data_IF_629498273795
#
_entry.id   IF_629498273795
#
_cell.length_a   1.000
_cell.length_b   1.000
_cell.length_c   1.000
_cell.angle_alpha   90.00
_cell.angle_beta   90.00
_cell.angle_gamma   90.00
#
_symmetry.space_group_name_H-M   'P 1'
#
loop_
_entity.id
_entity.type
_entity.pdbx_description
1 polymer ?
#
# COMPACT_ATOMS: atom_id res chain seq x y z
N UNK A 1 -5.72 9.04 20.89
CA UNK A 1 -6.09 9.89 19.66
C UNK A 1 -4.91 10.04 18.92
N UNK A 2 -5.14 9.35 17.28
CA UNK A 2 -4.15 9.16 16.53
C UNK A 2 -3.60 9.87 16.00
N UNK A 3 -2.65 11.15 16.22
CA UNK A 3 -2.26 11.77 14.76
C UNK A 3 -1.58 11.00 13.36
N UNK A 4 -2.42 11.61 12.50
CA UNK A 4 -1.78 11.07 11.19
C UNK A 4 -1.19 12.31 10.59
N UNK A 5 0.13 11.95 9.70
CA UNK A 5 0.70 12.40 8.73
C UNK A 5 0.61 11.77 7.31
N UNK A 6 -0.28 11.87 6.50
CA UNK A 6 -0.20 11.18 5.04
C UNK A 6 0.29 11.80 3.55
N UNK A 7 1.42 11.08 3.21
CA UNK A 7 2.49 11.74 2.50
C UNK A 7 2.06 11.24 0.97
N UNK A 8 1.73 11.42 -0.35
CA UNK A 8 1.09 10.97 -1.10
C UNK A 8 1.88 12.07 -2.21
N UNK A 9 1.09 11.35 -3.68
CA UNK A 9 1.80 12.08 -4.91
C UNK A 9 1.19 11.42 -5.71
N UNK A 10 1.62 12.41 -7.54
CA UNK A 10 1.05 12.06 -8.80
C UNK A 10 2.17 11.23 -9.25
N UNK A 11 3.22 11.07 -9.07
CA UNK A 11 4.69 10.70 -9.49
C UNK A 11 5.58 10.47 -8.48
N UNK A 12 6.45 9.42 -8.82
CA UNK A 12 7.68 8.82 -8.22
C UNK A 12 8.74 9.33 -9.02
N UNK A 13 9.70 9.52 -8.04
CA UNK A 13 11.02 9.82 -9.03
C UNK A 13 11.36 8.75 -9.82
N UNK A 14 12.17 8.89 -11.16
CA UNK A 14 12.63 8.26 -12.10
C UNK A 14 14.10 7.54 -11.97
N UNK A 15 15.17 8.04 -11.31
CA UNK A 15 15.89 7.84 -10.80
C UNK A 15 16.46 7.48 -9.63
N UNK A 16 17.38 6.46 -9.05
CA UNK A 16 17.75 5.92 -7.73
C UNK A 16 18.06 7.04 -7.39
N UNK A 17 19.66 8.15 -7.51
CA UNK A 17 19.67 9.33 -6.67
C UNK A 17 18.19 9.94 -5.92
N UNK A 18 17.13 10.46 -7.21
CA UNK A 18 16.14 11.06 -6.85
C UNK A 18 15.55 10.67 -6.03
N UNK A 19 15.16 8.73 -5.94
CA UNK A 19 13.94 8.28 -5.22
C UNK A 19 15.10 8.32 -3.48
N UNK A 20 16.12 8.34 -3.31
CA UNK A 20 16.68 8.69 -2.15
C UNK A 20 16.56 9.80 -1.70
N UNK A 21 16.82 10.73 -1.95
CA UNK A 21 17.08 12.30 -2.13
C UNK A 21 15.67 13.00 -1.40
N UNK A 22 14.69 12.16 -2.22
CA UNK A 22 13.05 12.45 -1.88
C UNK A 22 13.09 11.79 -0.30
N UNK A 23 13.38 10.40 -0.18
CA UNK A 23 13.13 9.84 0.53
C UNK A 23 13.76 10.06 2.01
N UNK A 24 15.03 10.81 2.05
CA UNK A 24 15.86 11.37 2.83
C UNK A 24 14.56 12.91 3.46
N UNK A 25 14.16 13.36 2.48
CA UNK A 25 13.58 14.41 2.62
C UNK A 25 12.12 14.46 3.50
N UNK A 26 11.32 13.23 2.96
CA UNK A 26 10.37 12.83 3.85
C UNK A 26 10.45 12.29 4.95
N UNK A 27 11.83 12.18 5.49
CA UNK A 27 12.44 11.26 6.65
C UNK A 27 12.91 12.72 7.85
N UNK A 28 13.22 13.86 7.27
CA UNK A 28 13.51 15.00 7.58
C UNK A 28 12.45 15.80 7.91
N UNK A 29 11.30 15.78 7.33
CA UNK A 29 9.89 16.11 7.40
C UNK A 29 9.22 15.58 8.64
N UNK A 30 9.60 14.23 8.70
CA UNK A 30 8.79 13.38 9.52
C UNK A 30 9.16 13.77 11.06
N UNK A 31 10.57 13.57 11.08
CA UNK A 31 11.62 14.00 12.50
C UNK A 31 11.37 15.17 12.99
N UNK A 32 10.94 16.42 11.86
CA UNK A 32 10.44 18.09 12.62
C UNK A 32 8.67 17.73 13.19
N UNK A 33 7.99 16.67 12.62
CA UNK A 33 6.74 16.59 13.48
C UNK A 33 7.02 15.52 14.38
N UNK A 34 7.82 15.07 15.08
CA UNK A 34 8.16 14.04 15.90
C UNK A 34 7.45 12.73 15.91
N UNK A 35 7.31 12.44 14.19
CA UNK A 35 6.99 10.74 13.76
C UNK A 35 7.50 9.73 14.49
N UNK A 36 6.78 9.00 15.42
CA UNK A 36 7.85 7.88 15.89
C UNK A 36 7.62 6.65 14.81
N UNK A 37 6.67 6.30 13.97
CA UNK A 37 6.09 5.16 13.13
C UNK A 37 6.12 5.74 11.69
N UNK A 38 6.94 5.24 11.02
CA UNK A 38 6.79 4.99 9.88
C UNK A 38 6.15 3.96 8.87
N UNK A 39 4.90 4.27 8.20
CA UNK A 39 4.29 3.36 6.95
C UNK A 39 4.36 3.34 6.14
N UNK A 40 5.13 2.74 4.96
CA UNK A 40 4.72 2.71 3.06
C UNK A 40 4.09 1.56 3.01
N UNK A 41 3.00 1.86 2.13
CA UNK A 41 2.28 0.90 1.33
C UNK A 41 2.55 1.04 -0.06
N UNK A 42 2.46 -0.56 -0.62
CA UNK A 42 2.65 -1.02 -2.02
C UNK A 42 1.86 -1.90 -2.46
N UNK A 43 2.43 -2.47 -3.62
CA UNK A 43 1.75 -3.45 -4.27
C UNK A 43 2.71 -4.61 -4.63
N UNK A 44 2.35 -6.24 -3.85
CA UNK A 44 2.66 -7.15 -4.40
C UNK A 44 1.93 -8.11 -5.84
N UNK A 45 3.20 -7.67 -6.72
CA UNK A 45 2.63 -7.94 -8.14
C UNK A 45 3.12 -9.74 -8.58
N UNK A 46 2.14 -10.50 -8.41
CA UNK A 46 1.83 -11.56 -9.06
C UNK A 46 2.12 -12.37 -10.51
N UNK A 47 1.71 -11.29 -11.24
CA UNK A 47 1.50 -11.35 -12.72
C UNK A 47 0.35 -12.21 -13.34
N UNK A 48 -0.57 -12.86 -12.28
CA UNK A 48 -1.71 -13.53 -12.22
C UNK A 48 -2.78 -13.29 -11.73
N UNK A 49 -4.47 -13.40 -12.25
CA UNK A 49 -5.56 -12.77 -11.36
C UNK A 49 -5.54 -13.15 -9.78
N UNK A 50 -5.98 -12.53 -9.02
CA UNK A 50 -6.27 -12.92 -7.65
C UNK A 50 -7.35 -12.52 -6.96
N UNK A 51 -7.52 -14.44 -6.66
CA UNK A 51 -9.39 -14.27 -6.26
C UNK A 51 -9.30 -13.79 -4.51
N UNK A 52 -8.08 -13.93 -3.62
CA UNK A 52 -8.01 -13.92 -2.53
C UNK A 52 -6.72 -12.89 -1.91
N UNK A 53 -6.67 -11.76 -2.47
CA UNK A 53 -5.19 -11.17 -2.20
C UNK A 53 -4.93 -11.03 -0.60
N UNK A 54 -3.64 -11.49 -0.69
CA UNK A 54 -3.04 -11.30 1.10
C UNK A 54 -2.28 -10.03 1.03
N UNK A 55 -2.06 -9.64 2.30
CA UNK A 55 -1.19 -8.43 2.79
C UNK A 55 0.01 -9.36 3.15
N UNK A 56 1.30 -8.99 2.38
CA UNK A 56 2.87 -8.84 3.02
C UNK A 56 3.58 -8.02 3.51
N UNK A 57 4.18 -7.81 4.32
CA UNK A 57 4.62 -6.66 5.23
C UNK A 57 6.09 -7.37 5.75
N UNK A 58 6.99 -6.03 5.97
CA UNK A 58 8.57 -6.11 6.26
C UNK A 58 8.78 -4.73 7.37
N UNK A 59 9.46 -4.60 8.57
CA UNK A 59 9.61 -4.10 9.19
C UNK A 59 11.01 -4.10 10.03
N UNK A 60 11.38 -2.46 10.62
CA UNK A 60 12.77 -2.55 10.91
C UNK A 60 12.85 -3.07 12.27
N UNK A 61 12.44 -3.45 13.08
CA UNK A 61 12.25 -4.44 13.84
C UNK A 61 11.56 -5.63 14.77
N UNK A 62 12.21 -6.26 15.45
CA UNK A 62 11.48 -7.96 15.48
C UNK A 62 9.91 -7.88 16.44
N UNK A 63 9.87 -6.64 17.27
CA UNK A 63 8.68 -6.61 18.09
C UNK A 63 7.52 -6.02 16.73
N UNK A 64 7.83 -5.32 15.63
CA UNK A 64 6.93 -4.55 14.47
C UNK A 64 6.37 -5.96 13.80
N UNK A 65 7.42 -6.91 13.71
CA UNK A 65 7.30 -8.66 13.00
C UNK A 65 6.19 -9.39 13.69
N UNK A 66 6.00 -8.79 14.99
CA UNK A 66 5.22 -10.05 15.69
C UNK A 66 4.22 -9.36 15.14
N UNK A 67 4.08 -7.97 15.63
CA UNK A 67 2.39 -7.29 15.96
C UNK A 67 1.75 -7.57 14.02
N UNK A 68 2.87 -7.55 12.83
CA UNK A 68 2.76 -7.71 12.05
C UNK A 68 1.72 -9.39 11.65
N UNK A 69 2.54 -10.44 12.71
CA UNK A 69 1.76 -11.82 12.25
C UNK A 69 0.82 -11.40 13.25
N UNK A 70 0.72 -10.85 14.21
CA UNK A 70 -0.61 -10.90 14.64
C UNK A 70 -1.98 -10.55 13.92
N UNK A 71 -1.55 -9.66 13.44
CA UNK A 71 -2.51 -9.40 12.65
C UNK A 71 -2.75 -9.75 10.90
N UNK A 72 -2.58 -11.14 11.20
CA UNK A 72 -2.59 -11.94 9.66
C UNK A 72 -1.87 -11.30 8.48
N UNK A 73 -0.47 -10.81 8.75
CA UNK A 73 0.29 -9.95 7.78
C UNK A 73 1.40 -11.28 7.66
N UNK A 74 1.87 -11.38 5.98
CA UNK A 74 2.72 -12.64 5.69
C UNK A 74 3.99 -11.92 5.49
N UNK A 75 5.10 -12.21 6.56
CA UNK A 75 6.25 -11.73 6.45
C UNK A 75 7.64 -12.08 5.24
N UNK A 76 7.71 -10.80 4.97
CA UNK A 76 8.74 -11.06 3.52
C UNK A 76 10.07 -11.55 4.03
N UNK A 77 10.18 -12.68 4.34
CA UNK A 77 11.73 -13.39 4.65
C UNK A 77 12.86 -13.28 3.37
N UNK A 78 12.70 -13.25 2.73
CA UNK A 78 13.56 -13.21 1.40
C UNK A 78 13.34 -11.59 0.42
N UNK A 79 14.54 -12.18 -0.33
CA UNK A 79 14.64 -10.43 -1.34
C UNK A 79 14.79 -9.22 -0.49
N UNK A 80 14.32 -8.36 -1.23
CA UNK A 80 14.37 -6.84 -1.01
C UNK A 80 13.27 -6.31 -1.36
N UNK A 81 12.97 -5.22 -0.39
CA UNK A 81 11.82 -4.28 -0.65
C UNK A 81 12.99 -2.95 -1.10
N UNK A 82 12.45 -2.21 -2.74
CA UNK A 82 12.99 -1.61 -3.31
C UNK A 82 12.54 -0.17 -3.60
N UNK A 83 13.19 0.50 -3.72
CA UNK A 83 12.52 2.05 -4.11
C UNK A 83 12.16 2.64 -2.54
N UNK A 84 11.23 3.27 -2.69
CA UNK A 84 11.40 4.28 -1.68
C UNK A 84 10.02 3.51 -0.64
N UNK A 85 9.39 2.87 -1.04
CA UNK A 85 8.98 1.86 -0.34
C UNK A 85 10.09 0.99 0.64
N UNK A 86 11.14 0.51 -0.09
CA UNK A 86 12.28 0.49 1.06
C UNK A 86 13.14 1.31 1.95
N UNK A 87 13.60 2.28 1.17
CA UNK A 87 14.07 3.12 1.51
C UNK A 87 13.97 4.34 2.67
N UNK A 88 12.54 4.12 2.52
CA UNK A 88 11.69 5.11 3.66
C UNK A 88 11.78 4.62 5.28
N UNK A 89 11.12 3.28 4.46
CA UNK A 89 11.47 2.71 6.81
C UNK A 89 12.78 2.10 6.92
N UNK A 90 13.90 1.74 5.92
CA UNK A 90 15.17 1.82 6.38
C UNK A 90 15.62 3.27 6.62
N UNK A 91 15.64 3.96 6.51
CA UNK A 91 16.10 5.77 6.41
C UNK A 91 15.73 5.66 7.95
N UNK A 92 13.98 5.57 8.06
CA UNK A 92 13.48 5.73 9.26
C UNK A 92 14.31 4.85 10.54
N UNK A 93 14.56 4.20 10.20
CA UNK A 93 15.21 3.43 11.36
C UNK A 93 16.93 3.81 11.59
N UNK A 94 17.35 4.14 10.66
CA UNK A 94 18.51 5.06 11.01
C UNK A 94 18.51 6.35 11.53
N UNK A 95 17.39 6.89 11.57
CA UNK A 95 17.27 8.09 12.45
C UNK A 95 16.37 8.01 13.38
N UNK A 96 16.22 6.72 14.52
CA UNK A 96 15.71 6.15 15.27
C UNK A 96 13.90 6.47 15.29
N UNK A 97 13.50 6.22 14.51
CA UNK A 97 12.28 6.08 13.88
C UNK A 97 11.89 4.25 13.69
N UNK A 98 10.29 4.09 13.86
CA UNK A 98 9.91 2.71 13.62
C UNK A 98 9.72 3.10 12.23
N UNK A 99 10.29 1.70 11.47
CA UNK A 99 9.46 1.63 10.30
C UNK A 99 8.79 0.44 9.62
N UNK A 100 7.80 0.38 9.33
CA UNK A 100 7.01 -1.08 8.79
C UNK A 100 6.66 -0.79 6.80
N UNK A 101 6.77 -1.68 6.18
CA UNK A 101 6.31 -1.91 4.95
C UNK A 101 4.71 -2.60 4.69
N UNK A 102 3.97 -2.10 3.80
CA UNK A 102 2.92 -3.40 3.86
C UNK A 102 2.37 -3.34 2.10
N UNK A 103 2.47 -4.40 1.52
CA UNK A 103 1.91 -4.31 -0.14
C UNK A 103 0.52 -5.21 0.32
N UNK A 104 -0.60 -4.96 -0.95
CA UNK A 104 -1.79 -5.67 -1.07
C UNK A 104 -1.36 -6.56 -2.27
N UNK A 105 -1.43 -7.83 -2.07
CA UNK A 105 -1.26 -8.58 -3.27
C UNK A 105 -2.25 -8.40 -4.37
N UNK A 106 -2.00 -8.26 -5.63
CA UNK A 106 -2.28 -7.75 -7.25
C UNK A 106 -2.14 -8.62 -8.18
N UNK A 107 -2.78 -8.45 -9.06
CA UNK A 107 -2.13 -8.93 -10.27
C UNK A 107 -1.47 -7.69 -11.17
N UNK A 108 -1.76 -6.71 -10.81
CA UNK A 108 -0.53 -5.42 -11.46
C UNK A 108 -1.30 -5.34 -12.84
N UNK A 109 -2.43 -6.07 -13.03
CA UNK A 109 -2.96 -5.58 -14.81
C UNK A 109 -3.74 -4.38 -14.81
N UNK A 110 -4.90 -3.88 -13.53
CA UNK A 110 -5.53 -2.99 -13.53
C UNK A 110 -5.77 -2.41 -12.00
N UNK A 111 -6.04 -1.28 -11.58
CA UNK A 111 -6.39 -0.82 -10.65
C UNK A 111 -7.15 -1.71 -9.76
N UNK A 112 -6.78 -2.45 -8.43
CA UNK A 112 -7.57 -3.40 -7.83
C UNK A 112 -7.65 -2.82 -6.45
N UNK A 113 -9.06 -2.51 -6.40
CA UNK A 113 -9.51 -1.59 -4.66
C UNK A 113 -9.66 -2.74 -3.39
N UNK A 114 -9.47 -4.38 -4.16
CA UNK A 114 -9.46 -5.35 -3.59
C UNK A 114 -7.98 -5.09 -2.36
N UNK A 115 -7.28 -4.82 -3.25
CA UNK A 115 -5.90 -4.81 -2.40
C UNK A 115 -5.52 -3.67 -1.61
N UNK A 116 -6.00 -2.74 -2.24
CA UNK A 116 -6.12 -1.03 -0.93
C UNK A 116 -7.05 -1.54 0.22
N UNK A 117 -8.11 -2.03 0.12
CA UNK A 117 -8.87 -2.63 1.19
C UNK A 117 -8.35 -3.60 2.17
N UNK A 118 -7.59 -4.49 2.03
CA UNK A 118 -6.92 -5.37 2.37
C UNK A 118 -5.78 -4.65 3.31
N UNK A 119 -5.18 -3.86 2.49
CA UNK A 119 -4.22 -3.06 3.59
C UNK A 119 -4.67 -2.10 4.59
N UNK A 120 -5.34 -1.80 4.03
CA UNK A 120 -6.57 -0.32 4.82
C UNK A 120 -7.18 -1.13 6.45
N UNK A 121 -7.46 -2.25 6.00
CA UNK A 121 -7.85 -3.23 7.27
C UNK A 121 -6.65 -3.60 8.31
N UNK A 122 -5.86 -3.91 7.88
CA UNK A 122 -4.39 -4.21 8.71
C UNK A 122 -4.08 -2.41 9.50
N UNK A 123 -4.13 -1.38 8.56
CA UNK A 123 -3.84 -0.37 8.96
C UNK A 123 -4.88 -0.12 10.50
N UNK A 124 -6.23 -0.11 10.06
CA UNK A 124 -6.88 0.22 10.61
C UNK A 124 -6.94 -0.27 12.42
N UNK A 125 -6.76 -1.60 12.09
CA UNK A 125 -6.94 -2.40 13.23
C UNK A 125 -5.35 -1.72 13.96
N UNK A 126 -4.28 -1.64 13.51
CA UNK A 126 -2.77 -1.66 13.98
C UNK A 126 -3.04 0.07 14.50
N UNK A 127 -3.60 1.05 13.68
CA UNK A 127 -3.67 2.29 14.37
C UNK A 127 -5.19 2.32 15.08
N UNK A 128 -5.75 1.89 15.51
CA UNK A 128 -6.99 1.99 15.84
C UNK A 128 -8.00 2.64 15.79
N UNK A 129 -8.40 2.49 13.87
CA UNK A 129 -9.38 3.83 13.38
C UNK A 129 -10.20 2.99 12.81
N UNK A 130 -10.99 3.77 13.06
CA UNK A 130 -12.59 3.69 12.29
C UNK A 130 -12.75 4.57 10.81
N UNK A 131 -13.29 3.43 10.21
CA UNK A 131 -13.07 3.89 8.69
C UNK A 131 -13.83 3.36 7.68
N UNK A 132 -14.46 4.09 7.06
CA UNK A 132 -16.33 3.94 6.19
C UNK A 132 -15.21 3.32 4.84
N UNK A 133 -15.47 2.08 4.28
CA UNK A 133 -14.55 1.33 2.98
C UNK A 133 -15.64 1.17 2.30
N UNK A 134 -16.74 1.62 2.32
CA UNK A 134 -18.32 1.41 1.60
C UNK A 134 -17.80 2.12 0.16
N UNK A 135 -17.58 2.88 -0.39
CA UNK A 135 -17.35 2.88 -1.41
C UNK A 135 -15.64 2.29 -2.09
N UNK A 136 -14.99 2.15 -1.68
CA UNK A 136 -13.99 1.01 -1.82
C UNK A 136 -14.70 0.15 -2.28
N UNK A 137 -15.30 -1.05 -1.39
CA UNK A 137 -15.88 -1.97 -1.70
C UNK A 137 -16.96 -2.24 -2.44
N UNK A 138 -17.47 -0.98 -2.92
CA UNK A 138 -18.63 -1.14 -4.32
C UNK A 138 -17.05 -1.04 -5.40
N UNK A 139 -16.82 -0.48 -5.71
CA UNK A 139 -15.12 -0.37 -6.92
C UNK A 139 -15.03 -1.61 -6.83
N UNK A 140 -14.48 -2.40 -5.75
CA UNK A 140 -13.90 -3.88 -5.73
C UNK A 140 -15.15 -4.66 -6.22
N UNK A 141 -16.35 -4.37 -6.28
CA UNK A 141 -17.51 -5.40 -6.98
C UNK A 141 -17.68 -4.98 -8.32
N UNK A 142 -17.62 -3.73 -8.70
CA UNK A 142 -17.65 -3.60 -9.92
C UNK A 142 -16.79 -4.15 -10.73
N UNK A 143 -15.37 -4.34 -10.13
CA UNK A 143 -13.84 -4.80 -10.83
C UNK A 143 -14.36 -6.43 -10.91
N UNK A 144 -15.15 -6.66 -10.26
CA UNK A 144 -15.52 -8.52 -9.70
C UNK A 144 -16.48 -8.99 -10.88
N UNK A 145 -17.42 -7.78 -11.10
CA UNK A 145 -18.40 -8.44 -12.31
C UNK A 145 -17.67 -8.00 -13.58
N UNK A 146 -17.00 -6.83 -13.98
CA UNK A 146 -16.56 -6.86 -15.17
C UNK A 146 -15.48 -7.85 -15.52
N UNK A 147 -14.49 -8.77 -14.30
CA UNK A 147 -13.56 -9.43 -14.73
C UNK A 147 -14.68 -11.09 -15.03
N UNK A 148 -15.75 -11.19 -13.98
CA UNK A 148 -16.86 -12.29 -14.34
C UNK A 148 -17.09 -12.45 -15.90
N UNK A 149 -17.16 -11.33 -16.75
CA UNK A 149 -18.06 -11.33 -17.50
C UNK A 149 -16.72 -11.22 -18.40
N UNK A 150 -15.71 -10.84 -18.70
CA UNK A 150 -14.72 -10.94 -19.64
C UNK A 150 -14.21 -12.23 -19.23
N UNK A 151 -14.40 -12.99 -18.83
CA UNK A 151 -14.13 -14.77 -18.69
C UNK A 151 -15.38 -15.61 -19.06
N UNK A 152 -16.46 -15.16 -19.77
CA UNK A 152 -17.49 -15.70 -19.98
C UNK A 152 -17.24 -15.22 -21.40
N UNK A 153 -16.54 -14.76 -21.89
CA UNK A 153 -16.82 -14.31 -23.75
C UNK A 153 -17.60 -12.97 -24.11
N UNK A 154 -18.08 -12.28 -22.90
CA UNK A 154 -18.90 -11.16 -23.12
C UNK A 154 -18.11 -9.52 -23.67
N UNK A 155 -18.28 -9.70 -25.09
CA UNK A 155 -17.78 -8.19 -25.39
C UNK A 155 -18.13 -7.14 -24.74
N UNK A 156 -17.40 -6.27 -24.33
CA UNK A 156 -17.29 -4.89 -23.56
C UNK A 156 -17.96 -3.74 -24.78
N UNK A 157 -19.22 -3.04 -24.85
CA UNK A 157 -19.41 -1.83 -25.33
C UNK A 157 -18.53 -0.96 -24.76
N UNK A 158 -17.69 -0.27 -25.83
CA UNK A 158 -17.02 0.56 -25.46
C UNK A 158 -17.38 2.21 -25.24
N UNK A 159 -18.28 2.32 -24.21
CA UNK A 159 -18.98 3.48 -23.72
C UNK A 159 -18.41 3.65 -22.29
N UNK A 160 -17.17 4.72 -21.64
CA UNK A 160 -16.87 5.48 -20.62
C UNK A 160 -15.85 6.76 -21.13
N UNK A 161 -17.05 7.65 -21.51
CA UNK A 161 -16.19 9.28 -21.32
C UNK A 161 -16.10 9.04 -20.13
N UNK A 162 -14.57 9.65 -19.93
CA UNK A 162 -13.84 10.34 -18.90
C UNK A 162 -14.35 11.19 -17.77
N UNK A 163 -14.46 10.38 -16.92
CA UNK A 163 -14.52 11.09 -15.35
C UNK A 163 -13.31 10.44 -14.65
N UNK A 164 -11.93 10.72 -14.77
CA UNK A 164 -11.76 10.52 -13.55
C UNK A 164 -11.48 12.17 -12.51
N UNK A 165 -12.60 11.31 -11.85
CA UNK A 165 -12.18 12.46 -10.31
C UNK A 165 -11.21 11.34 -10.02
N UNK A 166 -10.08 12.34 -9.83
CA UNK A 166 -8.84 12.64 -8.74
C UNK A 166 -9.00 12.22 -7.32
N UNK A 167 -8.81 11.25 -6.84
CA UNK A 167 -9.00 10.58 -5.58
C UNK A 167 -7.77 10.68 -4.92
N UNK A 168 -6.92 11.43 -4.68
CA UNK A 168 -5.31 11.67 -3.47
C UNK A 168 -4.42 10.55 -2.75
#
# INVERSE_FOLDING_TARGET
>A
QVDLLLYTGDAQPILPEGAFRLSEAVIDLAQKFGVNLIVTVGAFITGRMVDKPNVYGAASEAALVNELKELDVKIIDSGAVTWMNGLIPGLAKVRNMKGLFLSGETSGFMVDPRAAIIILRVLTRKLGLDLDMSELEKQAGDVDIALKKAAAGERFGADQSNKSEYIG
#
